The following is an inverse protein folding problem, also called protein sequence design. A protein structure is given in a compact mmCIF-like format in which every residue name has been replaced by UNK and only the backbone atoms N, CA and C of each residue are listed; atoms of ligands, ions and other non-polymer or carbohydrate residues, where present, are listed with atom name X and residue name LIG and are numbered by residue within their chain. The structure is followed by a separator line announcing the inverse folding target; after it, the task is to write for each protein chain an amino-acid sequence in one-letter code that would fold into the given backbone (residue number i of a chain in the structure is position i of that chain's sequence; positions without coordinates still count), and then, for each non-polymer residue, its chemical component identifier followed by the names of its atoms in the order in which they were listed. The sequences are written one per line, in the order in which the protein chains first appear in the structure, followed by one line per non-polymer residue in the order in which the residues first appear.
data_IF_444604977996
#
_entry.id   IF_444604977996
#
_cell.length_a   1.000
_cell.length_b   1.000
_cell.length_c   1.000
_cell.angle_alpha   90.00
_cell.angle_beta   90.00
_cell.angle_gamma   90.00
#
_symmetry.space_group_name_H-M   'P 1'
#
loop_
_entity.id
_entity.type
_entity.pdbx_description
1 polymer ?
#
# COMPACT_ATOMS: atom_id res chain seq x y z
N UNK A 1 -22.85 44.92 34.53
CA UNK A 1 -21.89 44.59 33.98
C UNK A 1 -22.55 43.70 32.31
N UNK A 2 -22.44 44.47 31.40
CA UNK A 2 -23.29 44.22 30.19
C UNK A 2 -21.81 43.29 29.33
N UNK A 3 -21.82 41.94 29.56
CA UNK A 3 -21.12 41.24 28.15
C UNK A 3 -21.65 41.41 27.14
N UNK A 4 -21.10 42.22 26.15
CA UNK A 4 -21.66 42.29 24.67
C UNK A 4 -20.80 40.96 24.13
N UNK A 5 -21.80 40.20 24.18
CA UNK A 5 -21.50 38.89 23.05
C UNK A 5 -21.14 39.80 21.54
N UNK A 6 -20.00 39.71 21.63
CA UNK A 6 -19.01 39.67 20.26
C UNK A 6 -18.93 38.50 19.43
N UNK A 7 -20.07 38.40 18.50
CA UNK A 7 -19.99 36.41 17.61
C UNK A 7 -18.16 36.85 17.48
N UNK A 8 -17.48 35.83 17.71
CA UNK A 8 -16.28 35.36 17.37
C UNK A 8 -16.48 34.94 15.56
N UNK A 9 -15.43 35.69 14.99
CA UNK A 9 -15.67 35.75 13.75
C UNK A 9 -14.83 34.58 12.91
N UNK A 10 -15.80 33.69 12.59
CA UNK A 10 -14.75 32.32 11.84
C UNK A 10 -14.94 32.44 10.03
N UNK A 11 -13.66 32.01 9.82
CA UNK A 11 -13.79 31.75 8.37
C UNK A 11 -13.18 30.77 8.06
N UNK A 12 -14.50 29.69 7.85
CA UNK A 12 -14.10 28.28 7.69
C UNK A 12 -13.67 27.70 6.23
N UNK A 13 -12.79 27.34 6.15
CA UNK A 13 -12.51 26.80 5.11
C UNK A 13 -13.06 25.21 5.08
N UNK A 14 -13.55 24.91 4.07
CA UNK A 14 -14.41 23.19 4.24
C UNK A 14 -13.24 22.26 3.81
N UNK A 15 -12.40 22.79 2.94
CA UNK A 15 -11.26 21.95 2.55
C UNK A 15 -9.70 21.39 3.99
N UNK A 16 -10.10 22.29 4.74
CA UNK A 16 -9.40 22.02 5.98
C UNK A 16 -10.04 21.34 6.94
N UNK A 17 -11.90 21.49 6.86
CA UNK A 17 -12.37 20.88 7.82
C UNK A 17 -12.36 19.12 7.08
N UNK A 18 -12.09 18.93 5.96
CA UNK A 18 -12.09 17.32 5.57
C UNK A 18 -10.56 16.87 5.87
N UNK A 19 -9.40 17.93 5.85
CA UNK A 19 -8.40 17.28 5.85
C UNK A 19 -8.08 17.07 7.53
N UNK A 20 -9.17 17.68 8.66
CA UNK A 20 -9.28 17.16 9.92
C UNK A 20 -9.51 16.00 10.24
N UNK A 21 -10.83 15.65 9.49
CA UNK A 21 -11.74 14.57 9.16
C UNK A 21 -10.90 13.42 9.17
N UNK A 22 -9.77 13.63 7.95
CA UNK A 22 -9.14 12.30 7.64
C UNK A 22 -8.15 12.27 8.42
N UNK A 23 -7.79 13.27 8.43
CA UNK A 23 -6.20 13.22 9.90
C UNK A 23 -6.97 12.31 11.21
N UNK A 24 -7.94 12.57 11.84
CA UNK A 24 -8.60 12.06 12.65
C UNK A 24 -9.10 10.71 12.06
N UNK A 25 -9.30 10.14 11.22
CA UNK A 25 -9.01 8.66 10.70
C UNK A 25 -8.48 8.06 11.02
N UNK A 26 -7.26 8.76 10.28
CA UNK A 26 -5.77 7.62 10.42
C UNK A 26 -5.62 7.32 12.20
N UNK A 27 -5.93 8.98 13.09
CA UNK A 27 -5.19 8.18 14.31
C UNK A 27 -6.62 7.65 15.03
N UNK A 28 -7.83 7.62 14.57
CA UNK A 28 -9.01 6.72 15.29
C UNK A 28 -8.78 5.31 14.65
N UNK A 29 -8.36 5.28 13.76
CA UNK A 29 -8.93 3.43 12.79
C UNK A 29 -8.00 3.06 12.27
N UNK A 30 -6.19 4.16 12.01
CA UNK A 30 -5.26 3.18 11.40
C UNK A 30 -4.35 3.05 11.99
N UNK A 31 -3.94 4.42 12.66
CA UNK A 31 -2.78 4.11 14.04
C UNK A 31 -2.68 3.30 14.88
N UNK A 32 -1.50 2.19 15.15
CA UNK A 32 -1.49 0.50 16.00
C UNK A 32 -2.46 -0.06 15.64
N UNK A 33 -3.14 -0.10 14.39
CA UNK A 33 -4.35 -1.22 14.07
C UNK A 33 -3.85 -1.76 13.09
N UNK A 34 -3.04 -1.47 11.89
CA UNK A 34 -2.98 -1.73 10.44
C UNK A 34 -1.28 -1.83 11.01
N UNK A 35 -0.88 -2.85 10.05
CA UNK A 35 0.89 -2.82 9.53
C UNK A 35 1.54 -1.39 9.62
N UNK A 36 2.69 -1.05 10.01
CA UNK A 36 3.48 0.33 9.60
C UNK A 36 3.08 0.69 8.33
N UNK A 37 3.65 -0.05 7.18
CA UNK A 37 3.73 0.79 5.80
C UNK A 37 2.39 1.58 6.00
N UNK A 38 0.99 1.00 6.11
CA UNK A 38 0.18 1.17 6.13
C UNK A 38 -0.21 2.69 6.29
N UNK A 39 0.37 2.92 7.78
CA UNK A 39 -0.10 4.40 8.72
C UNK A 39 0.77 5.15 8.22
N UNK A 40 2.08 5.14 8.01
CA UNK A 40 3.28 5.71 7.10
C UNK A 40 2.77 6.25 5.74
N UNK A 41 1.79 5.38 5.26
CA UNK A 41 1.39 5.99 3.78
C UNK A 41 0.62 7.17 3.99
N UNK A 42 -0.18 6.59 4.75
CA UNK A 42 -1.69 7.32 4.97
C UNK A 42 -1.34 8.72 5.47
N UNK A 43 -0.09 9.17 6.79
CA UNK A 43 0.03 10.45 7.12
C UNK A 43 0.95 11.17 6.00
N UNK A 44 2.21 10.06 5.22
CA UNK A 44 2.59 10.96 3.80
C UNK A 44 1.99 11.17 2.85
N UNK A 45 0.61 10.39 2.72
CA UNK A 45 -0.28 11.26 1.50
C UNK A 45 -0.91 12.30 1.63
N UNK A 46 -1.28 12.39 3.17
CA UNK A 46 -2.71 13.53 3.83
C UNK A 46 -1.16 14.87 4.06
N UNK A 47 -0.06 14.52 4.38
CA UNK A 47 1.36 15.61 4.06
C UNK A 47 1.34 16.37 3.09
N UNK A 48 1.74 15.48 1.88
CA UNK A 48 1.89 16.41 0.74
C UNK A 48 0.75 16.48 -0.20
N UNK A 49 -0.52 15.90 -0.18
CA UNK A 49 -1.76 16.02 -0.56
C UNK A 49 -1.95 17.78 -0.47
N UNK A 50 -2.33 17.93 -1.63
CA UNK A 50 -2.76 19.72 -2.40
C UNK A 50 -4.25 19.87 -2.26
N UNK A 51 -4.43 20.79 -2.52
CA UNK A 51 -5.84 21.39 -2.53
C UNK A 51 -6.79 20.72 -3.68
N UNK A 52 -5.98 20.79 -5.00
CA UNK A 52 -6.50 20.16 -5.97
C UNK A 52 -6.58 18.60 -6.07
N UNK A 53 -5.72 17.77 -5.88
CA UNK A 53 -5.91 16.25 -5.22
C UNK A 53 -6.92 16.19 -4.49
N UNK A 54 -6.89 17.05 -3.11
CA UNK A 54 -8.30 16.76 -2.27
C UNK A 54 -9.54 16.69 -3.27
N UNK A 55 -9.39 17.97 -3.74
CA UNK A 55 -10.97 18.11 -4.33
C UNK A 55 -10.92 16.84 -5.71
N UNK A 56 -10.23 16.44 -6.51
CA UNK A 56 -10.27 15.17 -7.37
C UNK A 56 -10.96 14.13 -6.28
N UNK A 57 -10.34 13.95 -4.85
CA UNK A 57 -10.95 13.21 -3.96
C UNK A 57 -12.60 13.11 -3.85
N UNK A 58 -12.67 14.06 -3.19
CA UNK A 58 -14.08 14.65 -2.85
C UNK A 58 -14.37 14.52 -4.30
N UNK A 59 -14.36 14.72 -5.40
CA UNK A 59 -15.38 14.85 -6.31
C UNK A 59 -16.01 13.37 -6.75
N UNK A 60 -14.81 12.32 -6.61
CA UNK A 60 -14.86 11.24 -6.83
C UNK A 60 -15.95 10.59 -5.57
N UNK A 61 -15.56 10.98 -4.90
CA UNK A 61 -16.29 10.46 -3.20
C UNK A 61 -18.34 11.28 -3.52
N UNK A 62 -18.02 11.98 -3.95
CA UNK A 62 -19.30 12.75 -3.80
C UNK A 62 -20.03 11.47 -5.26
N UNK A 63 -19.55 11.60 -6.50
CA UNK A 63 -19.97 10.65 -7.20
C UNK A 63 -20.40 8.81 -6.93
N UNK A 64 -19.57 8.45 -6.45
CA UNK A 64 -19.63 7.36 -5.57
C UNK A 64 -20.12 7.06 -4.80
N UNK A 65 -21.06 7.70 -4.12
CA UNK A 65 -21.94 7.78 -2.71
C UNK A 65 -23.46 8.64 -3.03
N UNK A 66 -22.99 9.09 -4.68
CA UNK A 66 -24.87 9.93 -5.27
C UNK A 66 -25.03 10.66 -4.39
N UNK A 67 -23.91 11.94 -3.85
CA UNK A 67 -24.45 12.81 -2.60
C UNK A 67 -24.46 14.39 -3.24
N UNK A 68 -25.67 15.38 -2.99
CA UNK A 68 -25.51 16.30 -3.63
C UNK A 68 -24.35 17.31 -2.62
N UNK A 69 -23.93 17.12 -1.74
CA UNK A 69 -23.45 17.70 -1.09
C UNK A 69 -22.45 16.99 0.31
N UNK A 70 -21.39 17.36 0.78
CA UNK A 70 -20.28 17.24 2.05
C UNK A 70 -20.97 17.71 3.13
N UNK A 71 -21.34 17.35 4.47
CA UNK A 71 -22.03 17.45 5.54
C UNK A 71 -20.97 17.78 6.62
N UNK A 72 -20.17 16.31 6.58
CA UNK A 72 -19.54 15.84 7.37
C UNK A 72 -20.44 15.85 9.29
N UNK A 73 -21.35 16.07 9.22
CA UNK A 73 -22.69 15.17 10.21
C UNK A 73 -22.01 14.33 10.66
N UNK A 74 -21.93 12.86 9.90
CA UNK A 74 -21.01 11.51 10.62
C UNK A 74 -19.76 11.25 9.78
N UNK A 75 -18.70 12.61 10.87
CA UNK A 75 -17.18 12.75 9.86
C UNK A 75 -16.90 11.31 9.73
N UNK A 76 -17.10 10.22 10.81
CA UNK A 76 -16.29 9.19 10.82
C UNK A 76 -16.46 8.40 9.77
N UNK A 77 -17.91 8.34 9.38
CA UNK A 77 -18.40 7.66 8.28
C UNK A 77 -17.69 8.04 6.66
N UNK A 78 -18.22 9.32 6.89
CA UNK A 78 -17.42 10.28 5.55
C UNK A 78 -16.17 9.80 5.32
N UNK A 79 -15.53 10.02 6.53
CA UNK A 79 -14.11 10.25 6.15
C UNK A 79 -13.16 9.13 5.83
N UNK A 80 -14.20 7.87 6.20
CA UNK A 80 -13.76 6.65 5.54
C UNK A 80 -14.06 6.30 4.28
N UNK A 81 -15.55 6.47 3.71
CA UNK A 81 -15.31 6.14 2.25
C UNK A 81 -14.53 7.75 1.41
N UNK A 82 -14.34 8.36 2.40
CA UNK A 82 -12.93 9.42 1.33
C UNK A 82 -11.79 8.70 1.17
N UNK A 83 -11.76 7.58 2.48
CA UNK A 83 -9.75 6.63 2.38
C UNK A 83 -10.48 5.51 1.26
N UNK A 84 -11.71 5.00 1.54
CA UNK A 84 -11.73 4.01 -0.03
C UNK A 84 -11.24 4.68 -1.27
N UNK A 85 -11.78 5.63 -1.33
CA UNK A 85 -11.55 6.10 -2.71
C UNK A 85 -9.97 6.60 -2.61
N UNK A 86 -9.26 7.12 -1.41
CA UNK A 86 -7.91 7.05 -1.52
C UNK A 86 -6.87 6.00 -2.01
N UNK A 87 -7.31 5.15 -1.26
CA UNK A 87 -6.77 3.73 -1.30
C UNK A 87 -6.72 3.09 -2.58
N UNK A 88 -8.11 3.67 -3.50
CA UNK A 88 -8.01 2.90 -4.99
C UNK A 88 -7.04 3.75 -5.78
N UNK A 89 -6.32 5.01 -5.75
CA UNK A 89 -5.21 5.34 -5.78
C UNK A 89 -3.53 5.24 -5.91
N UNK A 90 -3.40 4.87 -7.45
CA UNK A 90 -2.10 4.91 -7.89
C UNK A 90 -0.98 5.54 -7.05
N UNK A 91 -1.15 6.38 -6.78
CA UNK A 91 0.03 7.47 -6.06
C UNK A 91 -0.31 7.29 -4.53
N UNK A 92 -1.17 6.72 -3.91
CA UNK A 92 -1.67 6.23 -2.72
C UNK A 92 -0.96 4.90 -2.54
N UNK A 93 -1.04 3.84 -3.58
CA UNK A 93 -0.83 1.97 -3.44
C UNK A 93 0.90 2.26 -4.55
N UNK A 94 1.67 2.86 -4.46
CA UNK A 94 2.97 3.86 -4.27
C UNK A 94 3.69 3.89 -3.49
N UNK A 95 3.37 4.64 -2.65
CA UNK A 95 3.33 5.22 -1.38
C UNK A 95 3.58 3.45 -0.03
N UNK A 96 1.98 2.98 0.05
CA UNK A 96 2.22 1.78 0.54
C UNK A 96 3.22 0.66 0.36
N UNK A 97 3.48 0.82 -1.12
CA UNK A 97 4.62 -0.90 -1.11
C UNK A 97 5.91 0.01 -1.02
N UNK A 98 6.01 1.09 -1.22
CA UNK A 98 7.27 1.90 -0.69
C UNK A 98 7.47 1.16 0.54
N UNK A 99 6.51 1.55 1.48
CA UNK A 99 6.75 1.37 3.00
C UNK A 99 6.81 -0.17 3.32
N UNK A 100 6.76 -0.99 2.35
CA UNK A 100 6.53 -2.49 2.77
C UNK A 100 7.99 -3.00 2.09
N UNK A 101 8.07 -2.50 0.89
CA UNK A 101 9.54 -2.54 0.76
C UNK A 101 10.71 -2.46 1.68
N UNK A 102 10.75 -1.46 2.59
CA UNK A 102 11.47 -1.13 3.84
C UNK A 102 11.23 -1.87 4.93
N UNK A 103 10.50 -3.19 4.62
CA UNK A 103 10.45 -3.79 6.17
C UNK A 103 9.35 -3.82 6.60
N UNK A 104 8.38 -3.10 6.34
CA UNK A 104 7.16 -1.71 7.45
C UNK A 104 5.41 -2.53 7.32
N UNK A 105 5.99 -4.20 6.26
CA UNK A 105 4.92 -4.45 5.64
C UNK A 105 4.06 -5.75 7.00
N UNK A 106 3.42 -6.35 7.09
CA UNK A 106 2.62 -6.97 7.88
C UNK A 106 3.33 -8.13 8.68
N UNK A 107 4.57 -8.77 8.37
CA UNK A 107 5.48 -9.54 8.39
C UNK A 107 6.73 -9.12 8.82
N UNK A 108 7.28 -7.81 8.19
CA UNK A 108 8.27 -7.24 7.57
C UNK A 108 9.21 -8.20 6.61
N UNK A 109 8.52 -9.27 6.30
CA UNK A 109 8.97 -9.92 5.39
C UNK A 109 8.57 -10.12 3.84
N UNK A 110 8.56 -10.08 2.50
CA UNK A 110 7.75 -10.36 1.44
C UNK A 110 9.29 -10.87 0.32
N UNK A 111 7.81 -10.72 -0.74
CA UNK A 111 8.88 -10.49 -2.26
C UNK A 111 7.70 -9.48 -2.82
N UNK A 112 8.57 -8.45 -3.89
CA UNK A 112 8.26 -7.82 -4.52
C UNK A 112 8.63 -7.89 -5.77
N UNK A 113 6.99 -8.36 -6.65
CA UNK A 113 7.08 -8.41 -8.13
C UNK A 113 6.79 -6.84 -8.59
N UNK A 114 8.22 -6.62 -9.57
CA UNK A 114 8.89 -5.39 -9.93
C UNK A 114 8.12 -5.22 -11.37
N UNK A 115 7.49 -6.30 -11.97
CA UNK A 115 6.53 -6.05 -12.70
C UNK A 115 5.43 -5.75 -13.18
N UNK A 116 4.65 -6.09 -12.00
CA UNK A 116 3.06 -6.23 -11.39
C UNK A 116 3.66 -5.11 -11.06
N UNK A 117 3.96 -4.37 -10.08
CA UNK A 117 4.40 -3.59 -9.07
C UNK A 117 3.38 -3.82 -8.01
N UNK A 118 3.71 -4.94 -7.03
CA UNK A 118 2.75 -5.80 -6.10
C UNK A 118 3.95 -6.38 -5.21
N UNK A 119 3.69 -6.17 -4.07
CA UNK A 119 4.18 -7.16 -2.82
C UNK A 119 3.43 -7.91 -2.48
N UNK A 120 3.97 -8.82 -2.30
CA UNK A 120 3.23 -9.78 -1.46
C UNK A 120 4.30 -9.94 0.69
N UNK A 121 3.32 -10.28 1.39
CA UNK A 121 3.89 -10.75 2.29
C UNK A 121 3.64 -12.07 2.38
N UNK A 122 4.75 -12.27 3.21
CA UNK A 122 5.45 -13.69 3.69
C UNK A 122 5.86 -14.16 4.30
N UNK A 123 6.03 -14.94 5.50
CA UNK A 123 6.49 -15.43 6.93
C UNK A 123 8.32 -15.80 6.76
N UNK A 124 9.04 -16.28 7.92
CA UNK A 124 10.44 -16.33 7.70
C UNK A 124 10.06 -17.54 7.03
N UNK A 125 11.49 -17.41 6.11
CA UNK A 125 11.77 -18.49 4.97
C UNK A 125 11.15 -19.00 4.14
N UNK A 126 9.90 -18.41 3.99
CA UNK A 126 8.71 -17.91 2.61
C UNK A 126 8.93 -17.59 1.43
N UNK A 127 10.22 -16.87 1.04
CA UNK A 127 10.03 -16.00 -0.07
C UNK A 127 10.27 -16.85 -0.88
N UNK A 128 10.98 -18.15 -1.40
CA UNK A 128 11.41 -18.91 -2.60
C UNK A 128 9.46 -19.34 -2.45
N UNK A 129 8.72 -19.97 -1.38
CA UNK A 129 7.39 -20.67 -1.92
C UNK A 129 6.69 -19.82 -2.43
N UNK A 130 6.94 -18.30 -1.79
CA UNK A 130 6.16 -17.28 -2.17
C UNK A 130 6.41 -16.89 -3.69
N UNK A 131 7.57 -17.04 -3.93
CA UNK A 131 8.41 -16.74 -5.46
C UNK A 131 7.12 -17.51 -6.10
N UNK A 132 7.60 -19.17 -5.79
CA UNK A 132 6.64 -19.78 -6.75
C UNK A 132 5.57 -20.05 -6.93
N UNK A 133 4.98 -19.34 -5.76
CA UNK A 133 3.15 -19.27 -5.93
C UNK A 133 3.16 -18.13 -6.83
N UNK A 134 3.48 -17.25 -6.71
CA UNK A 134 3.26 -16.23 -7.50
C UNK A 134 3.79 -16.19 -9.16
N UNK A 135 5.06 -17.03 -9.62
CA UNK A 135 5.00 -17.46 -10.78
C UNK A 135 4.14 -18.38 -11.91
N UNK A 136 3.60 -19.24 -10.93
CA UNK A 136 2.40 -19.94 -10.69
C UNK A 136 1.10 -19.31 -10.97
N UNK A 137 0.77 -18.16 -10.48
CA UNK A 137 -0.39 -17.75 -10.73
C UNK A 137 -0.64 -16.92 -12.19
N UNK A 138 1.08 -16.07 -12.01
CA UNK A 138 0.63 -14.89 -12.94
C UNK A 138 1.90 -14.96 -14.08
N UNK A 139 2.89 -16.21 -13.66
CA UNK A 139 3.63 -16.40 -14.98
C UNK A 139 4.00 -18.16 -15.64
N UNK A 140 2.31 -18.22 -15.39
CA UNK A 140 2.28 -19.92 -15.93
C UNK A 140 3.42 -20.67 -17.02
N UNK A 141 3.29 -20.10 -18.02
CA UNK A 141 4.87 -20.80 -19.40
C UNK A 141 5.77 -21.03 -18.03
N UNK A 142 6.85 -19.78 -17.07
CA UNK A 142 7.70 -19.91 -16.43
C UNK A 142 7.69 -20.77 -15.50
N UNK A 143 6.22 -21.12 -14.83
CA UNK A 143 6.19 -21.85 -13.70
C UNK A 143 6.69 -23.43 -14.57
N UNK A 144 6.20 -24.09 -15.00
CA UNK A 144 6.65 -25.54 -15.89
C UNK A 144 8.11 -24.99 -15.58
N UNK A 145 8.64 -24.63 -16.18
CA UNK A 145 10.08 -25.05 -16.26
C UNK A 145 10.92 -24.43 -15.29
N UNK A 146 10.57 -23.80 -14.55
CA UNK A 146 11.17 -23.83 -12.94
C UNK A 146 10.95 -24.55 -12.57
N UNK A 147 9.92 -25.20 -12.19
CA UNK A 147 9.70 -26.70 -11.47
C UNK A 147 10.22 -27.63 -12.13
N UNK A 148 10.42 -28.04 -13.57
CA UNK A 148 11.01 -28.99 -13.42
C UNK A 148 12.51 -29.00 -13.46
N UNK A 149 13.06 -27.86 -13.85
CA UNK A 149 14.47 -27.78 -13.82
C UNK A 149 15.06 -27.26 -12.06
N UNK A 150 13.86 -26.76 -11.36
CA UNK A 150 14.31 -26.91 -10.02
C UNK A 150 14.52 -28.71 -9.57
N UNK A 151 13.98 -29.44 -9.94
CA UNK A 151 13.29 -30.91 -9.14
C UNK A 151 14.56 -32.15 -9.94
N UNK A 152 14.71 -31.28 -11.22
CA UNK A 152 16.01 -32.40 -11.84
C UNK A 152 17.21 -31.22 -12.19
N UNK A 153 18.35 -31.55 -11.29
CA UNK A 153 19.39 -30.74 -11.42
C UNK A 153 20.25 -30.98 -12.02
N UNK A 154 20.35 -31.93 -13.01
CA UNK A 154 20.74 -32.27 -14.33
C UNK A 154 20.29 -31.94 -15.89
N UNK A 155 18.93 -31.36 -15.58
CA UNK A 155 18.33 -30.87 -16.33
C UNK A 155 18.86 -29.56 -16.89
N UNK A 156 19.09 -29.12 -17.64
CA UNK A 156 19.23 -27.63 -17.99
C UNK A 156 18.25 -27.05 -19.21
N UNK A 157 17.75 -27.57 -19.63
CA UNK A 157 16.92 -26.94 -20.36
C UNK A 157 15.11 -27.55 -20.27
N UNK A 158 13.88 -26.87 -20.31
CA UNK A 158 12.91 -27.12 -20.23
C UNK A 158 12.13 -26.71 -21.17
N UNK A 159 11.35 -26.96 -22.01
CA UNK A 159 10.08 -26.58 -22.59
C UNK A 159 10.71 -25.17 -23.52
N UNK A 160 11.92 -25.40 -23.97
CA UNK A 160 12.71 -23.75 -24.76
C UNK A 160 12.93 -23.08 -23.61
N UNK A 161 13.27 -23.61 -22.28
CA UNK A 161 13.77 -22.48 -21.40
C UNK A 161 15.01 -23.22 -20.88
N UNK A 162 16.14 -22.24 -20.85
CA UNK A 162 17.41 -22.45 -19.71
C UNK A 162 17.17 -21.99 -18.40
N UNK A 163 17.82 -23.08 -18.18
CA UNK A 163 18.00 -23.25 -16.37
C UNK A 163 18.55 -21.46 -16.26
N UNK A 164 19.53 -20.98 -16.75
CA UNK A 164 19.93 -19.74 -16.84
C UNK A 164 19.08 -18.58 -17.28
N UNK A 165 18.06 -18.47 -18.41
CA UNK A 165 16.74 -17.75 -18.18
C UNK A 165 15.94 -17.19 -17.27
N UNK A 166 16.19 -18.89 -16.98
CA UNK A 166 14.71 -18.92 -15.59
C UNK A 166 15.19 -18.22 -14.29
N UNK A 167 16.84 -18.28 -14.19
CA UNK A 167 17.42 -17.69 -12.50
C UNK A 167 17.69 -16.17 -13.36
N UNK A 168 17.60 -16.03 -14.57
CA UNK A 168 17.56 -14.52 -14.93
C UNK A 168 16.31 -13.96 -14.58
N UNK A 169 15.01 -14.48 -15.09
CA UNK A 169 14.06 -14.22 -14.62
C UNK A 169 13.60 -14.28 -13.05
N UNK A 170 13.95 -14.89 -12.63
CA UNK A 170 13.74 -14.77 -10.87
C UNK A 170 14.60 -13.33 -10.21
N UNK A 171 15.60 -13.51 -10.54
CA UNK A 171 16.28 -11.92 -10.18
C UNK A 171 15.66 -10.73 -10.88
N UNK A 172 15.64 -10.92 -11.78
CA UNK A 172 14.82 -9.72 -12.74
C UNK A 172 13.77 -9.31 -12.24
N UNK A 173 12.49 -9.97 -12.00
CA UNK A 173 11.09 -9.66 -11.66
C UNK A 173 10.69 -9.91 -10.22
N UNK A 174 11.73 -10.07 -9.53
CA UNK A 174 11.53 -10.30 -7.90
C UNK A 174 12.65 -9.49 -7.01
N UNK A 175 12.13 -8.92 -6.04
CA UNK A 175 13.06 -8.57 -5.15
C UNK A 175 12.97 -9.16 -3.62
N UNK A 176 13.66 -9.23 -2.86
CA UNK A 176 13.37 -10.04 -1.72
C UNK A 176 13.24 -8.90 -0.65
N UNK A 177 12.76 -8.73 0.16
CA UNK A 177 12.50 -8.09 1.73
C UNK A 177 12.21 -8.44 2.15
N UNK A 178 13.39 -8.53 2.98
CA UNK A 178 14.03 -9.29 4.38
C UNK A 178 14.27 -8.11 5.45
N UNK A 179 14.08 -8.45 7.09
CA UNK A 179 13.90 -7.64 8.20
C UNK A 179 14.78 -6.34 7.95
N UNK A 180 14.34 -5.25 8.33
CA UNK A 180 15.59 -4.14 8.31
C UNK A 180 15.84 -3.87 10.02
N UNK A 181 15.87 -5.25 10.20
CA UNK A 181 16.53 -5.12 11.62
C UNK A 181 18.29 -5.40 11.70
N UNK A 182 18.91 -4.07 12.36
CA UNK A 182 20.26 -3.83 11.73
C UNK A 182 20.80 -5.56 12.91
N UNK A 183 22.12 -5.89 12.57
CA UNK A 183 22.82 -7.21 12.70
C UNK A 183 23.06 -6.93 14.32
N UNK A 184 22.97 -5.35 14.49
CA UNK A 184 23.18 -5.10 16.23
C UNK A 184 22.03 -5.38 17.27
N UNK A 185 20.98 -5.71 16.96
CA UNK A 185 19.62 -6.31 17.26
C UNK A 185 19.61 -7.43 17.63
N UNK A 186 20.57 -8.48 17.13
CA UNK A 186 20.31 -9.74 17.39
C UNK A 186 21.99 -10.51 18.37
N UNK A 187 22.52 -9.22 18.72
CA UNK A 187 23.85 -9.48 19.25
C UNK A 187 24.09 -8.43 20.33
#
# INVERSE_FOLDING_TARGET
MFIKKSKVPFKSNPLAMVRVALVQHVEEKVQGKFYKAKELACYQFLKNMKDETLEEILLVYIEREGLSEITLEDWRKEAKLMFDVIYDREDYKGLEIKYKRQGFGTTGLGVYDKNADVFYDCAEVEHWSKIREIVEHKYTPMFKALDQLYFNPSLNEYDGYTREEVESFIMDNFELVGESKRLDDYL
#
